data_IF_237792396170
#
_entry.id   IF_237792396170
#
_cell.length_a   1.000
_cell.length_b   1.000
_cell.length_c   1.000
_cell.angle_alpha   90.00
_cell.angle_beta   90.00
_cell.angle_gamma   90.00
#
_symmetry.space_group_name_H-M   'P 1'
#
loop_
_entity.id
_entity.type
_entity.pdbx_description
1 polymer ?
#
# COMPACT_ATOMS: atom_id res chain seq x y z
N UNK A 1 -19.69 -19.92 15.70
CA UNK A 1 -19.23 -19.44 17.11
C UNK A 1 -18.61 -17.98 16.75
N UNK A 2 -19.06 -17.01 17.15
CA UNK A 2 -18.45 -15.43 17.10
C UNK A 2 -16.82 -15.74 16.90
N UNK A 3 -15.66 -15.45 16.16
CA UNK A 3 -14.59 -15.35 15.71
C UNK A 3 -13.60 -14.34 16.78
N UNK A 4 -13.02 -15.47 17.70
CA UNK A 4 -12.34 -14.76 19.03
C UNK A 4 -10.79 -13.99 18.27
N UNK A 5 -11.07 -13.76 17.26
CA UNK A 5 -9.64 -12.85 16.55
C UNK A 5 -10.29 -11.34 16.34
N UNK A 6 -11.64 -11.76 15.60
CA UNK A 6 -12.51 -10.57 15.64
C UNK A 6 -12.91 -9.36 16.36
N UNK A 7 -13.38 -10.25 17.25
CA UNK A 7 -13.51 -9.60 18.84
C UNK A 7 -12.03 -8.93 19.50
N UNK A 8 -11.15 -9.70 18.97
CA UNK A 8 -10.10 -8.66 20.01
C UNK A 8 -9.68 -7.37 19.02
N UNK A 9 -9.72 -7.88 17.38
CA UNK A 9 -9.29 -7.12 16.15
C UNK A 9 -10.55 -5.40 16.79
N UNK A 10 -11.72 -5.94 17.05
CA UNK A 10 -12.77 -4.99 17.38
C UNK A 10 -12.29 -4.16 18.52
N UNK A 11 -11.72 -4.55 19.34
CA UNK A 11 -11.73 -3.71 20.90
C UNK A 11 -10.04 -3.33 21.07
N UNK A 12 -9.14 -3.47 20.09
CA UNK A 12 -7.54 -2.86 19.63
C UNK A 12 -8.22 -1.69 18.97
N UNK A 13 -8.93 -1.90 18.08
CA UNK A 13 -9.50 -0.47 17.15
C UNK A 13 -10.20 0.40 17.61
N UNK A 14 -11.10 -0.14 18.83
CA UNK A 14 -11.97 1.02 19.80
C UNK A 14 -10.77 1.61 20.53
N UNK A 15 -10.03 0.68 21.12
CA UNK A 15 -8.97 1.32 21.98
C UNK A 15 -7.61 2.43 20.82
N UNK A 16 -7.37 2.10 19.97
CA UNK A 16 -6.81 2.61 19.03
C UNK A 16 -7.35 3.86 18.48
N UNK A 17 -8.70 4.04 18.34
CA UNK A 17 -9.70 5.36 18.20
C UNK A 17 -9.23 6.80 18.56
N UNK A 18 -9.16 5.94 20.11
CA UNK A 18 -9.40 7.18 21.66
C UNK A 18 -8.05 7.08 22.07
N UNK A 19 -7.64 7.91 23.24
CA UNK A 19 -6.25 8.39 23.84
C UNK A 19 -7.13 7.55 25.46
N UNK A 20 -6.91 6.42 25.35
CA UNK A 20 -7.41 6.25 26.68
C UNK A 20 -6.13 5.67 27.40
N UNK A 21 -6.12 4.90 28.88
CA UNK A 21 -5.22 4.37 29.33
C UNK A 21 -4.54 3.20 28.88
N UNK A 22 -4.97 2.23 28.30
CA UNK A 22 -4.80 1.11 27.19
C UNK A 22 -4.05 1.45 26.03
N UNK A 23 -4.12 2.68 25.18
CA UNK A 23 -3.30 3.06 24.38
C UNK A 23 -2.42 4.12 24.66
N UNK A 24 -2.26 4.97 26.09
CA UNK A 24 -1.01 5.31 26.54
C UNK A 24 -0.24 4.02 27.73
N UNK A 25 -0.85 2.94 27.50
CA UNK A 25 0.38 2.06 27.89
C UNK A 25 1.60 1.55 26.63
N UNK A 26 0.70 1.33 25.20
CA UNK A 26 1.11 0.99 24.13
C UNK A 26 1.95 2.41 23.76
N UNK A 27 1.66 3.18 24.27
CA UNK A 27 2.80 4.56 23.25
C UNK A 27 4.33 4.40 23.63
N UNK A 28 4.82 4.14 24.55
CA UNK A 28 6.26 3.44 24.89
C UNK A 28 6.37 3.17 22.85
N UNK A 29 6.21 2.03 22.78
CA UNK A 29 6.00 0.84 21.85
C UNK A 29 5.93 1.77 20.53
N UNK A 30 5.22 2.67 20.71
CA UNK A 30 4.83 3.38 19.18
C UNK A 30 5.67 4.44 19.32
N UNK A 31 6.32 5.25 19.98
CA UNK A 31 7.55 5.46 20.11
C UNK A 31 8.80 5.13 19.41
N UNK A 32 8.79 4.06 19.64
CA UNK A 32 10.23 2.79 19.56
C UNK A 32 9.97 2.71 18.14
N UNK A 33 8.44 1.87 17.44
CA UNK A 33 8.15 2.28 15.81
C UNK A 33 8.31 3.40 15.42
N UNK A 34 8.04 4.50 15.62
CA UNK A 34 7.87 5.69 15.11
C UNK A 34 9.48 5.81 14.84
N UNK A 35 10.49 5.35 15.58
CA UNK A 35 11.96 5.94 15.52
C UNK A 35 12.59 5.29 14.43
N UNK A 36 12.03 3.48 14.55
CA UNK A 36 12.48 2.75 13.75
C UNK A 36 12.08 2.96 12.00
N UNK A 37 10.60 3.36 11.68
CA UNK A 37 10.65 3.93 10.41
C UNK A 37 11.15 5.59 10.11
N UNK A 38 11.56 6.28 11.41
CA UNK A 38 12.28 7.07 10.51
C UNK A 38 13.76 7.38 10.03
N UNK A 39 14.50 6.13 11.43
CA UNK A 39 16.00 6.02 11.09
C UNK A 39 15.32 4.98 9.42
N UNK A 40 14.45 4.44 8.94
CA UNK A 40 14.64 3.55 8.07
C UNK A 40 14.34 4.34 6.50
N UNK A 41 13.27 5.82 7.05
CA UNK A 41 13.58 6.61 5.58
C UNK A 41 14.63 7.10 5.64
N UNK A 42 14.99 8.18 7.04
CA UNK A 42 16.55 8.58 6.39
C UNK A 42 17.52 7.82 6.15
N UNK A 43 18.02 6.72 5.80
CA UNK A 43 18.87 5.26 5.04
C UNK A 43 18.61 5.37 3.78
N UNK A 44 17.09 5.41 3.31
CA UNK A 44 17.07 6.01 1.91
C UNK A 44 17.20 7.22 1.62
N UNK A 45 16.96 8.28 2.32
CA UNK A 45 16.93 9.37 1.85
C UNK A 45 19.07 9.68 1.53
N UNK A 46 19.14 9.18 2.72
CA UNK A 46 21.06 9.37 2.77
C UNK A 46 21.46 8.94 1.56
N UNK A 47 20.68 7.49 1.01
CA UNK A 47 20.98 6.77 -0.19
C UNK A 47 22.04 5.79 0.20
N UNK A 48 22.21 5.61 2.07
CA UNK A 48 21.99 4.17 2.09
C UNK A 48 21.51 2.46 2.04
N UNK A 49 20.37 3.06 1.58
CA UNK A 49 18.99 2.06 1.17
C UNK A 49 18.57 2.61 -0.10
N UNK A 50 18.77 1.77 -1.39
CA UNK A 50 18.55 2.54 -2.77
C UNK A 50 17.17 1.91 -3.03
N UNK A 51 16.86 3.46 -4.08
CA UNK A 51 15.40 3.03 -4.50
C UNK A 51 16.16 2.71 -6.14
N UNK A 52 14.71 1.87 -5.97
CA UNK A 52 15.10 1.46 -7.95
C UNK A 52 13.45 2.08 -8.91
N UNK A 53 14.25 2.99 -9.81
CA UNK A 53 13.48 3.74 -10.26
C UNK A 53 13.09 2.74 -11.74
N UNK A 54 12.22 2.82 -12.49
CA UNK A 54 11.65 1.94 -13.72
C UNK A 54 11.58 2.98 -15.04
N UNK A 55 11.43 1.97 -15.63
CA UNK A 55 11.78 2.81 -17.35
C UNK A 55 10.26 3.97 -17.64
N UNK A 56 9.07 3.59 -16.72
CA UNK A 56 7.53 4.39 -16.51
C UNK A 56 7.44 4.88 -15.50
N UNK A 57 6.53 5.77 -15.56
CA UNK A 57 5.95 6.43 -14.23
C UNK A 57 5.29 5.24 -13.39
N UNK A 58 5.45 5.44 -11.99
CA UNK A 58 5.19 4.85 -11.09
C UNK A 58 4.04 5.60 -10.05
N UNK A 59 2.66 5.64 -9.97
CA UNK A 59 2.01 5.89 -9.26
C UNK A 59 1.40 4.88 -8.04
N UNK A 60 1.68 5.06 -6.31
CA UNK A 60 1.38 4.26 -5.40
C UNK A 60 -0.12 4.74 -4.79
N UNK A 61 -0.49 4.11 -4.88
CA UNK A 61 -2.03 3.95 -4.15
C UNK A 61 -1.93 2.92 -2.64
N UNK A 62 -2.36 3.67 -1.47
CA UNK A 62 -2.21 3.04 -0.54
C UNK A 62 -2.42 3.90 0.99
N UNK A 63 -3.19 3.14 2.21
CA UNK A 63 -3.54 3.97 2.89
C UNK A 63 -2.56 3.82 4.28
N UNK A 64 -2.69 5.07 5.16
CA UNK A 64 -1.46 5.18 6.30
C UNK A 64 -2.05 4.48 7.53
N UNK A 65 -3.30 4.14 7.52
CA UNK A 65 -4.34 3.38 8.99
C UNK A 65 -4.49 1.88 8.70
N UNK A 66 -4.08 1.23 9.75
CA UNK A 66 -4.72 -0.46 9.52
C UNK A 66 -6.45 -0.50 9.12
N UNK A 67 -6.34 -0.94 8.31
CA UNK A 67 -7.74 -1.62 7.87
C UNK A 67 -8.18 -1.93 6.48
N UNK A 68 -9.15 -2.01 6.13
CA UNK A 68 -9.30 -2.12 4.25
C UNK A 68 -9.81 -0.27 4.78
N UNK A 69 -9.28 0.26 3.67
CA UNK A 69 -9.69 1.70 3.70
C UNK A 69 -10.18 1.98 1.83
N UNK A 70 -10.50 1.10 1.56
CA UNK A 70 -10.84 1.71 0.36
C UNK A 70 -10.01 1.36 -1.05
N UNK A 71 -8.73 0.99 -0.92
CA UNK A 71 -7.83 1.01 -1.87
C UNK A 71 -8.67 0.27 -3.22
N UNK A 72 -9.03 -0.95 -3.45
CA UNK A 72 -9.00 -1.45 -4.57
C UNK A 72 -9.67 -1.04 -5.91
N UNK A 73 -11.13 -0.61 -4.79
CA UNK A 73 -12.19 0.70 -5.24
C UNK A 73 -11.45 1.42 -6.08
N UNK A 74 -10.71 2.05 -5.33
CA UNK A 74 -9.61 3.79 -5.66
C UNK A 74 -8.73 3.18 -6.82
N UNK A 75 -8.05 2.01 -7.11
CA UNK A 75 -7.12 1.68 -7.96
C UNK A 75 -7.78 1.56 -9.15
N UNK A 76 -9.05 0.18 -9.15
CA UNK A 76 -10.11 0.27 -10.20
C UNK A 76 -10.52 1.61 -10.84
N UNK A 77 -10.78 2.88 -10.14
CA UNK A 77 -11.54 3.32 -10.69
C UNK A 77 -9.81 4.34 -11.21
N UNK A 78 -9.01 4.65 -10.37
CA UNK A 78 -8.00 5.19 -11.34
C UNK A 78 -7.34 5.01 -12.39
N UNK A 79 -7.02 3.16 -12.45
CA UNK A 79 -6.53 1.84 -13.95
C UNK A 79 -8.06 2.77 -14.77
N UNK A 80 -9.17 2.64 -14.22
CA UNK A 80 -9.87 3.06 -15.76
C UNK A 80 -10.36 4.32 -16.24
N UNK A 81 -9.84 5.41 -15.45
CA UNK A 81 -9.63 7.12 -15.45
C UNK A 81 -8.36 7.06 -16.43
N UNK A 82 -7.11 6.43 -15.98
CA UNK A 82 -6.15 6.29 -16.71
C UNK A 82 -5.92 5.78 -18.35
N UNK A 83 -6.54 4.90 -18.07
CA UNK A 83 -7.21 4.10 -19.71
C UNK A 83 -8.05 5.06 -20.41
N UNK A 84 -8.93 5.70 -19.78
CA UNK A 84 -9.98 6.84 -20.94
C UNK A 84 -9.15 7.69 -20.90
N UNK A 85 -8.30 8.24 -20.18
CA UNK A 85 -7.21 9.32 -20.71
C UNK A 85 -5.99 9.00 -21.26
N UNK A 86 -6.13 7.22 -22.15
CA UNK A 86 -5.12 7.51 -23.55
C UNK A 86 -3.99 6.63 -22.80
N UNK A 87 -3.64 6.18 -21.59
CA UNK A 87 -2.80 5.67 -20.93
C UNK A 87 -2.68 4.07 -20.65
N UNK A 88 -1.91 3.59 -20.86
CA UNK A 88 -1.99 1.69 -20.65
C UNK A 88 -1.32 1.33 -19.43
N UNK A 89 -2.22 1.43 -18.57
CA UNK A 89 -1.55 1.12 -17.17
C UNK A 89 -1.39 -0.34 -17.12
N UNK A 90 -0.33 -0.82 -16.18
CA UNK A 90 -0.27 -2.49 -15.55
C UNK A 90 -0.42 -1.85 -14.28
N UNK A 91 -0.85 -3.33 -13.02
CA UNK A 91 -0.76 -3.01 -11.92
C UNK A 91 0.05 -4.10 -10.98
N UNK A 92 0.81 -3.59 -10.17
CA UNK A 92 1.56 -4.44 -9.41
C UNK A 92 1.03 -4.29 -7.80
N UNK A 93 0.51 -5.41 -7.15
CA UNK A 93 0.51 -5.55 -5.77
C UNK A 93 1.32 -6.56 -5.38
N UNK A 94 1.18 -6.87 -3.68
CA UNK A 94 1.90 -7.50 -3.07
C UNK A 94 1.17 -9.28 -3.17
N UNK A 95 -0.35 -9.00 -3.29
CA UNK A 95 -1.12 -10.64 -3.40
C UNK A 95 -0.78 -10.95 -1.96
N UNK A 96 -1.86 -10.38 -0.76
CA UNK A 96 -1.93 -10.80 0.35
C UNK A 96 -2.11 -11.78 0.59
N UNK A 97 -1.62 -12.66 1.36
CA UNK A 97 -2.42 -14.09 1.82
C UNK A 97 -1.40 -14.99 0.83
N UNK A 98 -0.46 -14.80 0.11
CA UNK A 98 0.13 -15.53 -0.79
C UNK A 98 1.38 -16.46 -0.38
N UNK A 99 1.37 -17.79 -0.26
CA UNK A 99 2.56 -18.04 0.63
C UNK A 99 4.05 -18.09 -0.38
N UNK A 100 4.09 -18.50 -2.10
CA UNK A 100 5.06 -17.69 -2.88
C UNK A 100 5.83 -16.78 -2.73
N UNK A 101 6.80 -17.23 -3.11
CA UNK A 101 8.14 -15.79 -3.08
C UNK A 101 7.91 -15.31 -4.61
N UNK A 102 7.52 -15.76 -5.71
CA UNK A 102 7.71 -15.80 -6.96
C UNK A 102 6.28 -14.50 -7.36
N UNK A 103 6.81 -13.84 -8.51
CA UNK A 103 6.12 -12.69 -9.27
C UNK A 103 5.39 -14.09 -10.05
N UNK A 104 3.86 -13.65 -10.17
CA UNK A 104 2.77 -14.28 -10.64
C UNK A 104 2.08 -13.31 -11.38
N UNK A 105 1.85 -13.63 -12.43
CA UNK A 105 1.10 -12.52 -13.72
C UNK A 105 -0.52 -13.56 -13.49
N UNK A 106 -1.80 -12.19 -12.82
CA UNK A 106 -2.51 -12.62 -12.66
C UNK A 106 -3.84 -12.92 -13.97
N UNK A 107 -4.50 -13.83 -14.51
CA UNK A 107 -5.41 -13.98 -14.88
C UNK A 107 -6.82 -14.23 -14.52
N UNK A 108 -7.42 -14.59 -15.27
CA UNK A 108 -8.98 -14.46 -14.62
C UNK A 108 -8.98 -16.40 -14.51
N UNK A 109 -8.13 -17.25 -14.66
CA UNK A 109 -7.41 -18.46 -14.40
C UNK A 109 -7.10 -18.63 -13.37
N UNK A 110 -6.13 -17.82 -12.79
CA UNK A 110 -5.47 -17.66 -11.58
C UNK A 110 -5.83 -17.64 -10.26
N UNK A 111 -5.70 -19.17 -9.60
CA UNK A 111 -6.72 -18.97 -8.29
C UNK A 111 -6.00 -17.93 -7.24
N UNK A 112 -6.99 -17.91 -6.22
CA UNK A 112 -6.83 -16.48 -5.27
C UNK A 112 -5.93 -16.90 -4.51
N UNK A 113 -5.55 -17.96 -4.22
CA UNK A 113 -4.22 -18.44 -2.97
C UNK A 113 -3.22 -18.14 -3.86
N UNK A 114 -2.99 -18.09 -4.87
CA UNK A 114 -1.97 -17.56 -5.85
C UNK A 114 -2.05 -16.23 -6.23
N UNK A 115 -2.81 -15.51 -6.30
CA UNK A 115 -3.09 -14.35 -6.75
C UNK A 115 -3.26 -12.72 -5.69
N UNK A 116 -4.40 -13.43 -4.53
CA UNK A 116 -4.90 -12.59 -3.86
C UNK A 116 -6.19 -12.34 -4.36
N UNK A 117 -7.03 -12.41 -3.54
CA UNK A 117 -8.32 -11.85 -3.53
C UNK A 117 -8.37 -10.06 -4.02
N UNK A 118 -7.76 -9.37 -3.79
CA UNK A 118 -7.90 -8.18 -4.35
C UNK A 118 -7.07 -8.05 -5.88
N UNK A 119 -5.82 -8.66 -5.96
CA UNK A 119 -5.62 -8.46 -7.16
C UNK A 119 -6.10 -9.07 -8.55
N UNK A 120 -6.91 -10.27 -7.85
CA UNK A 120 -7.98 -11.08 -8.95
C UNK A 120 -8.86 -10.23 -9.35
N UNK A 121 -9.50 -9.30 -8.36
CA UNK A 121 -10.94 -8.40 -8.38
C UNK A 121 -9.98 -7.38 -9.24
N UNK A 122 -8.96 -6.89 -9.06
CA UNK A 122 -8.80 -5.75 -9.76
C UNK A 122 -8.89 -5.89 -11.68
N UNK A 123 -8.07 -7.36 -12.03
CA UNK A 123 -7.89 -8.25 -12.70
C UNK A 123 -8.71 -8.57 -13.47
N UNK A 124 -9.86 -8.42 -12.68
CA UNK A 124 -11.33 -8.75 -13.73
C UNK A 124 -12.31 -7.40 -13.57
N UNK A 125 -12.45 -6.38 -13.02
CA UNK A 125 -12.96 -5.76 -13.03
C UNK A 125 -12.37 -4.31 -14.02
N UNK A 126 -10.95 -4.40 -14.34
CA UNK A 126 -10.40 -3.64 -15.24
C UNK A 126 -9.51 -3.95 -16.30
N UNK A 127 -9.78 -5.28 -16.42
CA UNK A 127 -8.99 -5.79 -18.04
C UNK A 127 -7.63 -5.77 -17.97
N UNK A 128 -6.93 -4.98 -17.08
CA UNK A 128 -5.57 -4.73 -17.44
C UNK A 128 -4.38 -5.45 -16.92
N UNK A 129 -3.41 -5.74 -17.33
CA UNK A 129 -2.21 -6.52 -16.48
C UNK A 129 -2.11 -6.43 -15.33
N UNK A 130 -1.86 -7.48 -14.26
CA UNK A 130 -1.66 -7.32 -13.21
C UNK A 130 -0.44 -8.02 -12.70
N UNK A 131 0.14 -8.03 -12.07
CA UNK A 131 1.47 -8.77 -11.82
C UNK A 131 2.11 -8.39 -10.03
N UNK A 132 1.62 -10.20 -9.46
CA UNK A 132 2.05 -9.78 -7.70
C UNK A 132 2.84 -10.55 -7.34
N UNK A 133 3.72 -9.65 -6.82
CA UNK A 133 4.91 -10.33 -6.15
C UNK A 133 5.66 -9.65 -5.15
N UNK A 134 6.33 -10.36 -3.89
CA UNK A 134 6.39 -9.57 -3.13
C UNK A 134 7.27 -8.65 -2.78
N UNK A 135 8.38 -8.57 -3.84
CA UNK A 135 9.24 -7.34 -4.08
C UNK A 135 8.47 -6.51 -5.07
N UNK A 136 7.96 -5.47 -5.02
CA UNK A 136 7.19 -4.53 -6.01
C UNK A 136 8.07 -4.21 -7.24
N UNK A 137 9.24 -4.14 -7.24
CA UNK A 137 9.89 -3.77 -8.08
C UNK A 137 10.39 -5.10 -9.12
N UNK A 138 10.39 -6.05 -8.12
CA UNK A 138 10.79 -7.29 -9.15
C UNK A 138 8.83 -7.62 -9.87
N UNK A 139 7.94 -7.63 -9.33
CA UNK A 139 6.61 -7.85 -9.98
C UNK A 139 6.21 -6.40 -11.36
N UNK A 140 6.83 -5.53 -10.62
CA UNK A 140 7.04 -4.38 -11.86
C UNK A 140 7.81 -4.76 -13.13
N UNK A 141 9.05 -4.88 -12.80
CA UNK A 141 9.79 -5.48 -14.15
C UNK A 141 9.22 -6.43 -14.72
N UNK A 142 8.79 -7.65 -13.92
CA UNK A 142 8.30 -8.49 -14.92
C UNK A 142 6.66 -8.16 -15.67
N UNK A 143 5.64 -7.05 -14.95
CA UNK A 143 5.29 -6.89 -15.59
C UNK A 143 5.26 -6.04 -17.05
N UNK A 144 6.49 -5.36 -17.18
CA UNK A 144 7.12 -4.65 -18.01
C UNK A 144 7.12 -5.49 -19.02
N UNK A 145 8.39 -6.17 -18.93
CA UNK A 145 9.02 -6.97 -19.59
C UNK A 145 7.51 -8.27 -20.33
N UNK A 146 6.84 -8.37 -20.10
CA UNK A 146 5.87 -9.09 -20.34
C UNK A 146 4.85 -8.46 -20.98
N UNK A 147 4.87 -7.11 -20.79
CA UNK A 147 3.55 -6.29 -21.26
C UNK A 147 4.39 -4.97 -21.94
N UNK A 148 5.38 -4.91 -22.65
CA UNK A 148 5.51 -3.67 -23.49
C UNK A 148 5.19 -2.79 -23.72
N UNK A 149 3.85 -2.46 -24.01
CA UNK A 149 3.26 -1.36 -24.80
C UNK A 149 2.69 -0.48 -22.92
N UNK A 150 2.52 -1.53 -22.17
CA UNK A 150 2.40 -0.90 -20.73
C UNK A 150 3.12 0.73 -20.35
N UNK A 151 2.91 1.72 -19.78
CA UNK A 151 2.89 2.93 -20.41
C UNK A 151 2.91 3.29 -18.97
N UNK A 152 2.72 2.85 -17.79
CA UNK A 152 2.24 3.04 -16.28
C UNK A 152 1.96 2.39 -15.36
N UNK A 153 2.94 2.44 -13.95
CA UNK A 153 2.08 1.35 -13.02
C UNK A 153 1.70 1.97 -12.24
N UNK A 154 0.46 1.25 -11.71
CA UNK A 154 -0.22 1.74 -10.43
C UNK A 154 0.25 0.29 -9.06
N UNK A 155 0.80 1.02 -8.18
CA UNK A 155 0.93 -0.04 -7.12
C UNK A 155 0.40 0.06 -6.09
N UNK A 156 -0.53 -1.20 -5.75
CA UNK A 156 -1.54 -0.99 -5.02
C UNK A 156 -0.81 -1.54 -3.44
N UNK A 157 -1.06 -0.95 -2.14
CA UNK A 157 -0.28 -1.36 -0.98
C UNK A 157 0.99 -0.81 -0.71
N UNK A 158 1.54 0.23 -1.70
CA UNK A 158 2.74 0.41 -1.57
C UNK A 158 3.71 1.79 -0.85
N UNK A 159 2.62 2.20 -0.10
CA UNK A 159 3.59 3.74 0.66
C UNK A 159 4.51 3.43 1.51
N UNK A 160 4.76 2.10 2.12
CA UNK A 160 5.65 1.21 2.91
C UNK A 160 6.86 0.95 2.42
N UNK A 161 6.94 0.95 0.67
CA UNK A 161 7.87 0.01 -0.30
C UNK A 161 8.33 1.29 -1.06
N UNK A 162 9.59 1.60 0.15
CA UNK A 162 10.45 2.87 -0.24
C UNK A 162 11.74 2.54 -1.49
N UNK A 163 12.06 1.24 -1.61
CA UNK A 163 12.85 0.50 -2.59
C UNK A 163 12.56 0.57 -4.09
N UNK A 164 10.75 0.60 -4.19
CA UNK A 164 10.33 1.07 -5.41
C UNK A 164 10.35 3.03 -5.70
N UNK A 165 10.89 3.12 -6.50
CA UNK A 165 10.72 5.06 -6.77
C UNK A 165 9.50 4.98 -7.29
N UNK A 166 8.95 6.25 -6.82
CA UNK A 166 7.35 6.64 -7.18
C UNK A 166 7.41 7.99 -7.53
N UNK A 167 6.61 8.49 -8.67
CA UNK A 167 6.21 10.02 -9.12
C UNK A 167 5.22 10.12 -8.69
N UNK A 168 4.01 9.91 -8.08
CA UNK A 168 3.13 10.25 -7.27
C UNK A 168 2.24 8.67 -6.47
N UNK A 169 1.99 9.58 -5.07
CA UNK A 169 1.78 8.99 -4.32
C UNK A 169 -0.32 9.70 -3.93
N UNK A 170 -1.01 8.61 -4.04
CA UNK A 170 -2.70 8.37 -3.72
C UNK A 170 -2.79 7.41 -2.01
N UNK A 171 -2.94 8.87 -1.21
CA UNK A 171 -3.49 8.12 0.01
C UNK A 171 -5.05 8.40 0.42
N UNK A 172 -5.84 7.06 0.71
CA UNK A 172 -6.98 6.97 0.99
C UNK A 172 -7.24 6.67 2.13
N UNK A 173 -8.10 7.43 2.85
CA UNK A 173 -8.61 7.57 3.97
C UNK A 173 -10.30 6.80 3.93
N UNK A 174 -10.50 6.11 5.16
CA UNK A 174 -11.62 5.89 5.54
C UNK A 174 -12.41 6.41 6.08
N UNK A 175 -13.52 6.27 6.73
CA UNK A 175 -14.39 7.55 7.72
C UNK A 175 -13.68 7.13 9.16
N UNK A 176 -13.22 6.16 9.31
CA UNK A 176 -12.16 5.87 10.79
C UNK A 176 -10.95 7.29 10.67
N UNK A 177 -10.69 7.95 9.11
CA UNK A 177 -9.00 8.80 9.82
C UNK A 177 -8.05 8.41 9.75
N UNK A 178 -7.71 8.97 11.01
CA UNK A 178 -6.44 8.78 11.13
C UNK A 178 -6.85 8.35 12.65
N UNK A 179 -7.73 7.60 13.46
CA UNK A 179 -8.25 7.55 14.58
C UNK A 179 -7.85 8.47 15.88
N UNK A 180 -6.83 8.23 16.90
CA UNK A 180 -6.53 8.65 17.98
C UNK A 180 -4.79 9.83 17.14
N UNK A 181 -4.39 9.73 16.17
CA UNK A 181 -3.32 10.04 15.92
C UNK A 181 -1.80 9.60 16.17
N UNK A 182 -2.12 8.13 16.75
CA UNK A 182 -0.90 7.64 17.19
C UNK A 182 -0.61 6.38 16.35
N UNK A 183 1.00 6.72 16.49
CA UNK A 183 1.65 4.98 15.35
C UNK A 183 1.07 3.68 16.26
N UNK A 184 1.01 2.41 15.48
CA UNK A 184 0.59 0.98 16.04
C UNK A 184 2.36 0.81 17.32
N UNK A 185 1.70 0.28 17.88
CA UNK A 185 0.09 -0.75 18.06
C UNK A 185 -0.48 0.25 18.74
N UNK A 186 -0.25 1.63 19.77
CA UNK A 186 -0.95 2.94 19.97
C UNK A 186 -2.12 3.10 19.60
N UNK A 187 -2.24 3.62 18.33
CA UNK A 187 -2.96 4.43 17.46
C UNK A 187 -3.08 3.10 16.22
N UNK A 188 -3.89 3.91 15.41
CA UNK A 188 -3.80 2.67 13.97
C UNK A 188 -3.33 3.41 12.44
N UNK A 189 -2.06 4.43 12.86
CA UNK A 189 -1.27 5.09 12.38
C UNK A 189 -0.12 4.08 11.64
N UNK A 190 0.22 3.37 10.41
CA UNK A 190 1.38 2.76 9.82
C UNK A 190 2.82 3.88 9.85
N UNK A 191 2.23 5.07 9.31
CA UNK A 191 3.52 6.27 9.42
C UNK A 191 2.69 7.56 9.44
N UNK A 192 3.88 8.14 10.17
CA UNK A 192 3.28 9.39 10.61
C UNK A 192 1.98 10.68 9.62
N UNK A 193 1.00 11.27 10.17
CA UNK A 193 0.31 11.85 9.59
C UNK A 193 0.29 13.07 10.06
N UNK A 194 -0.26 14.27 9.04
CA UNK A 194 0.40 14.24 8.61
C UNK A 194 1.73 14.24 8.38
N UNK A 195 2.77 13.71 6.60
CA UNK A 195 4.13 13.63 6.66
C UNK A 195 4.67 14.74 7.75
N UNK A 196 5.72 14.24 8.94
CA UNK A 196 6.32 16.07 9.22
C UNK A 196 7.86 16.44 8.54
N UNK A 197 8.02 15.49 7.64
CA UNK A 197 9.14 15.44 6.61
C UNK A 197 8.85 16.04 5.43
N UNK A 198 9.03 16.80 4.72
CA UNK A 198 8.93 17.30 3.59
C UNK A 198 10.04 16.73 2.83
N UNK A 199 10.44 15.55 3.06
CA UNK A 199 11.21 14.63 2.67
C UNK A 199 10.43 13.66 1.21
N UNK A 200 10.41 13.94 0.05
CA UNK A 200 10.40 13.58 -1.53
C UNK A 200 9.74 14.10 -2.51
N UNK A 201 10.02 15.01 -3.12
CA UNK A 201 9.57 15.93 -4.16
C UNK A 201 8.33 15.30 -4.94
N UNK A 202 7.99 14.06 -4.24
CA UNK A 202 6.75 13.88 -4.96
C UNK A 202 5.04 14.19 -4.22
N UNK A 203 4.86 14.68 -5.60
CA UNK A 203 3.04 14.83 -5.21
C UNK A 203 2.81 13.88 -4.33
N UNK A 204 1.61 14.17 -3.33
CA UNK A 204 0.77 13.03 -3.18
C UNK A 204 -0.71 13.98 -3.32
N UNK A 205 -1.72 12.70 -3.30
CA UNK A 205 -2.94 13.24 -3.49
C UNK A 205 -3.59 12.36 -2.23
N UNK A 206 -4.84 13.09 -1.73
CA UNK A 206 -5.81 12.34 -0.13
C UNK A 206 -7.25 12.45 -0.95
N UNK A 207 -7.43 11.14 -0.60
CA UNK A 207 -8.37 11.04 -0.82
C UNK A 207 -9.70 10.42 0.44
N UNK A 208 -10.25 11.22 0.67
CA UNK A 208 -11.31 11.10 1.98
C UNK A 208 -12.81 10.52 1.50
#
# INVERSE_FOLDING_TARGET
MPNRSAERQARWQALAQQRGPGAWLLWPVSVAYGALLRLRQALFTAGVLQSQRLSVPVIVVGNVVVGGAGKTPTVVALVRHLGAAGWRPGVVSRGYGRTAADTVSVEASTPPEQSGDEPALIRLATGVPVVVGRQRIDAARALLAAHPDVNLIVCDDGLQHLALARDLNVTVFDERGIGNGWLLPAGLLREAWPPRVRHEAVPRLVLR
#
